data_IF_090107138266
#
_entry.id   IF_090107138266
#
_cell.length_a   1.000
_cell.length_b   1.000
_cell.length_c   1.000
_cell.angle_alpha   90.00
_cell.angle_beta   90.00
_cell.angle_gamma   90.00
#
_symmetry.space_group_name_H-M   'P 1'
#
loop_
_entity.id
_entity.type
_entity.pdbx_description
1 polymer ?
#
# COMPACT_ATOMS: atom_id res chain seq x y z
N UNK A 1 -12.22 12.15 -11.29
CA UNK A 1 -11.24 11.04 -11.75
C UNK A 1 -11.23 9.73 -11.30
N UNK A 2 -10.93 8.88 -11.47
CA UNK A 2 -10.91 7.23 -11.02
C UNK A 2 -10.08 7.43 -9.63
N UNK A 3 -10.05 6.11 -8.77
CA UNK A 3 -9.17 6.02 -8.09
C UNK A 3 -7.70 5.93 -8.31
N UNK A 4 -7.65 5.36 -8.94
CA UNK A 4 -6.00 4.91 -10.00
C UNK A 4 -5.59 5.89 -10.39
N UNK A 5 -6.34 6.84 -10.85
CA UNK A 5 -5.35 8.12 -11.65
C UNK A 5 -5.36 9.32 -10.82
N UNK A 6 -5.88 8.76 -9.85
CA UNK A 6 -5.24 10.05 -8.39
C UNK A 6 -4.32 9.50 -7.37
N UNK A 7 -3.78 8.20 -7.67
CA UNK A 7 -3.21 7.46 -7.34
C UNK A 7 -1.83 7.97 -8.69
N UNK A 8 -1.76 8.24 -9.64
CA UNK A 8 -0.81 8.20 -10.63
C UNK A 8 -0.74 9.74 -10.09
N UNK A 9 -1.44 10.68 -10.01
CA UNK A 9 -1.23 11.93 -9.96
C UNK A 9 0.08 12.21 -8.79
N UNK A 10 -0.21 11.95 -7.48
CA UNK A 10 0.06 12.06 -6.20
C UNK A 10 1.80 11.28 -6.32
N UNK A 11 1.77 10.32 -7.07
CA UNK A 11 3.27 9.36 -7.01
C UNK A 11 4.07 10.84 -8.09
N UNK A 12 2.81 10.61 -9.54
CA UNK A 12 4.20 11.56 -9.89
C UNK A 12 4.68 13.17 -8.84
N UNK A 13 3.31 13.95 -8.30
CA UNK A 13 3.95 15.11 -7.80
C UNK A 13 4.98 14.95 -6.95
N UNK A 14 5.10 14.16 -5.72
CA UNK A 14 5.65 13.73 -4.53
C UNK A 14 7.11 12.99 -5.63
N UNK A 15 7.14 12.15 -6.67
CA UNK A 15 7.97 11.41 -7.32
C UNK A 15 8.40 10.39 -6.54
N UNK A 16 7.31 9.70 -5.86
CA UNK A 16 6.86 8.98 -4.86
C UNK A 16 6.49 7.64 -5.39
N UNK A 17 6.80 6.23 -4.40
CA UNK A 17 6.00 5.04 -4.83
C UNK A 17 5.86 4.64 -3.18
N UNK A 18 6.61 5.55 -2.26
CA UNK A 18 6.54 4.88 -1.08
C UNK A 18 5.42 4.87 0.12
N UNK A 19 3.95 4.35 0.23
CA UNK A 19 3.38 4.55 1.13
C UNK A 19 3.73 3.62 2.77
N UNK A 20 3.65 5.24 3.51
CA UNK A 20 4.62 4.91 4.63
C UNK A 20 3.41 4.36 5.94
N UNK A 21 3.46 3.19 6.46
CA UNK A 21 2.42 2.60 7.28
C UNK A 21 2.60 2.73 8.25
N UNK A 22 1.46 3.61 8.89
CA UNK A 22 1.00 4.32 10.18
C UNK A 22 0.50 3.27 11.33
N UNK A 23 1.46 2.37 11.86
CA UNK A 23 1.25 1.02 12.40
C UNK A 23 2.01 1.29 14.06
N UNK A 24 0.91 2.50 14.89
CA UNK A 24 1.34 3.10 16.21
C UNK A 24 1.30 2.04 17.17
N UNK A 25 2.72 1.10 17.34
CA UNK A 25 2.53 0.72 18.86
C UNK A 25 3.37 1.39 19.37
N UNK A 26 2.06 1.66 20.73
CA UNK A 26 2.77 1.97 22.22
C UNK A 26 4.18 1.47 22.63
N UNK A 27 5.57 0.10 22.47
CA UNK A 27 6.23 -0.38 22.76
C UNK A 27 7.50 0.45 22.29
N UNK A 28 6.79 0.87 21.04
CA UNK A 28 8.36 1.26 19.67
C UNK A 28 8.02 2.86 19.66
N UNK A 29 7.03 3.92 19.91
CA UNK A 29 7.15 4.78 20.09
C UNK A 29 7.48 5.60 20.94
N UNK A 30 8.54 6.71 21.04
CA UNK A 30 9.46 7.20 22.23
C UNK A 30 8.97 7.63 23.36
N UNK A 31 9.24 7.39 24.16
CA UNK A 31 8.45 6.91 25.75
C UNK A 31 7.56 8.51 25.57
N UNK A 32 7.52 9.90 25.72
CA UNK A 32 7.03 11.24 25.86
C UNK A 32 5.81 11.02 24.98
N UNK A 33 6.10 10.20 23.99
CA UNK A 33 4.73 10.08 23.34
C UNK A 33 3.68 9.04 23.13
N UNK A 34 4.44 7.89 23.85
CA UNK A 34 3.83 6.55 23.90
C UNK A 34 3.03 6.49 25.35
N UNK A 35 2.62 7.51 26.23
CA UNK A 35 1.95 7.32 27.50
C UNK A 35 0.61 7.77 27.63
N UNK A 36 0.42 8.60 26.25
CA UNK A 36 -1.20 8.71 26.10
C UNK A 36 -1.49 8.95 24.58
N UNK A 37 -2.71 9.02 25.00
CA UNK A 37 -3.45 8.84 23.17
C UNK A 37 -3.11 10.47 22.33
N UNK A 38 -3.23 11.42 23.25
CA UNK A 38 -2.60 12.44 23.03
C UNK A 38 -1.07 12.59 22.58
N UNK A 39 -0.15 11.49 23.17
CA UNK A 39 1.30 12.02 22.61
C UNK A 39 1.37 10.96 21.33
N UNK A 40 0.27 9.95 20.84
CA UNK A 40 0.11 9.26 20.15
C UNK A 40 -0.06 9.98 19.03
N UNK A 41 -1.22 10.79 18.98
CA UNK A 41 -1.18 12.12 18.37
C UNK A 41 -0.19 12.51 17.63
N UNK A 42 0.16 13.30 18.12
CA UNK A 42 1.27 14.63 18.37
C UNK A 42 2.36 13.84 17.49
N UNK A 43 3.23 12.45 17.93
CA UNK A 43 3.73 11.59 17.16
C UNK A 43 3.25 11.38 15.79
N UNK A 44 2.85 10.86 15.99
CA UNK A 44 2.01 10.48 14.16
C UNK A 44 1.97 11.74 13.19
N UNK A 45 1.45 12.73 13.86
CA UNK A 45 1.27 13.97 13.30
C UNK A 45 3.00 14.96 12.87
N UNK A 46 3.81 14.47 13.32
CA UNK A 46 4.86 15.26 13.08
C UNK A 46 5.42 14.62 12.03
N UNK A 47 5.54 12.75 11.83
CA UNK A 47 5.81 12.11 11.17
C UNK A 47 5.24 12.27 9.90
N UNK A 48 4.11 13.00 9.76
CA UNK A 48 3.07 13.20 8.30
C UNK A 48 3.51 14.24 7.72
N UNK A 49 3.37 15.35 9.13
CA UNK A 49 3.87 17.06 8.35
C UNK A 49 5.34 16.72 7.89
N UNK A 50 6.62 15.99 8.25
CA UNK A 50 7.72 15.62 7.88
C UNK A 50 7.83 14.71 6.65
N UNK A 51 6.91 14.53 6.20
CA UNK A 51 7.15 13.63 5.07
C UNK A 51 5.98 13.40 4.02
N UNK A 52 4.91 14.45 4.07
CA UNK A 52 3.81 13.88 2.99
C UNK A 52 3.75 14.47 1.67
N UNK A 53 4.69 15.42 1.42
CA UNK A 53 5.68 16.33 0.37
C UNK A 53 6.13 14.98 -0.44
N UNK A 54 6.86 13.94 0.38
CA UNK A 54 7.41 12.81 -0.52
C UNK A 54 7.04 11.21 -0.37
N UNK A 55 6.11 11.51 -0.19
CA UNK A 55 5.25 9.99 -0.07
C UNK A 55 4.08 10.09 -0.97
N UNK A 56 3.35 8.65 -1.63
CA UNK A 56 2.23 8.56 -2.70
C UNK A 56 0.92 8.26 -1.51
N UNK A 57 1.86 7.60 -0.35
CA UNK A 57 0.49 7.27 0.84
C UNK A 57 0.57 6.80 2.05
N UNK A 58 0.01 7.28 3.04
CA UNK A 58 0.01 6.90 4.15
C UNK A 58 -1.31 5.79 4.66
N UNK A 59 -0.79 4.73 5.40
CA UNK A 59 -1.58 3.39 5.65
C UNK A 59 -1.65 3.01 7.00
N UNK A 60 -2.68 3.78 7.74
CA UNK A 60 -3.05 3.39 9.24
C UNK A 60 -3.20 1.44 8.81
N UNK A 61 -3.28 1.10 10.00
CA UNK A 61 -2.94 -0.42 10.01
C UNK A 61 -4.43 -0.29 11.59
N UNK A 62 -5.72 -0.77 10.81
CA UNK A 62 -7.07 -0.63 11.77
C UNK A 62 -6.93 -1.55 13.28
N UNK A 63 -5.92 -2.51 13.32
CA UNK A 63 -5.88 -3.49 14.45
C UNK A 63 -4.55 -2.55 15.24
N UNK A 64 -4.04 -1.50 14.71
CA UNK A 64 -3.38 -0.94 16.02
C UNK A 64 -4.25 0.21 16.47
N UNK A 65 -5.07 0.79 15.81
CA UNK A 65 -6.34 1.55 16.62
C UNK A 65 -7.61 1.05 17.30
N UNK A 66 -7.50 -0.60 16.74
CA UNK A 66 -8.66 -0.92 17.36
C UNK A 66 -8.27 -1.32 18.91
N UNK A 67 -6.93 -2.06 19.06
CA UNK A 67 -6.35 -2.14 20.48
C UNK A 67 -6.40 -0.94 21.52
N UNK A 68 -6.33 0.11 21.33
CA UNK A 68 -6.73 1.45 22.02
C UNK A 68 -8.06 1.57 22.65
N UNK A 69 -9.25 0.87 21.68
CA UNK A 69 -10.69 0.95 22.22
C UNK A 69 -10.76 2.18 21.27
N UNK A 70 -12.04 2.54 22.34
CA UNK A 70 -12.80 3.71 21.12
C UNK A 70 -11.89 5.18 21.23
N UNK A 71 -10.89 5.41 22.21
CA UNK A 71 -9.91 6.51 21.93
C UNK A 71 -9.22 5.93 20.91
N UNK A 72 -8.77 4.71 20.72
CA UNK A 72 -7.39 4.69 19.65
C UNK A 72 -8.45 4.67 17.85
N UNK A 73 -10.02 4.60 17.96
CA UNK A 73 -10.76 4.75 16.81
C UNK A 73 -10.90 5.98 16.54
N UNK A 74 -11.25 6.92 17.65
CA UNK A 74 -11.15 8.27 17.53
C UNK A 74 -10.00 8.96 17.14
N UNK A 75 -8.47 8.30 17.49
CA UNK A 75 -7.28 8.88 16.81
C UNK A 75 -6.98 8.27 15.58
N UNK A 76 -7.45 7.40 15.17
CA UNK A 76 -7.28 7.29 13.85
C UNK A 76 -8.04 8.40 12.93
N UNK A 77 -9.38 8.46 13.40
CA UNK A 77 -9.99 10.02 12.61
C UNK A 77 -9.68 11.35 12.70
N UNK A 78 -8.88 11.39 13.56
CA UNK A 78 -7.99 13.07 13.89
C UNK A 78 -6.80 12.46 13.16
N UNK A 79 -6.56 11.57 13.28
CA UNK A 79 -4.95 11.42 12.18
C UNK A 79 -4.92 11.80 10.54
N UNK A 80 -6.09 10.86 10.06
CA UNK A 80 -6.44 10.52 8.41
C UNK A 80 -6.76 12.33 8.60
N UNK A 81 -7.75 13.19 9.50
CA UNK A 81 -7.72 14.02 8.74
C UNK A 81 -6.56 15.19 8.99
N UNK A 82 -5.39 15.01 9.32
CA UNK A 82 -4.03 16.00 8.81
C UNK A 82 -3.21 15.56 7.87
N UNK A 83 -3.97 14.47 7.27
CA UNK A 83 -3.46 14.07 5.81
C UNK A 83 -3.71 15.29 5.22
N UNK A 84 -2.88 15.64 4.18
CA UNK A 84 -3.66 16.24 3.01
C UNK A 84 -3.82 15.80 2.39
N UNK A 85 -5.57 16.40 1.67
CA UNK A 85 -5.96 15.77 0.66
C UNK A 85 -5.92 14.99 -0.32
N UNK A 86 -4.67 15.55 -1.04
CA UNK A 86 -3.82 14.79 -2.14
C UNK A 86 -2.87 13.25 -1.85
N UNK A 87 -2.29 13.54 -0.76
CA UNK A 87 -1.80 12.24 -0.34
C UNK A 87 -3.31 11.18 0.19
N UNK A 88 -2.64 10.00 -0.80
CA UNK A 88 -3.60 8.55 -0.64
C UNK A 88 -3.58 8.31 0.77
N UNK A 89 -5.01 7.62 1.56
CA UNK A 89 -4.84 7.05 2.84
C UNK A 89 -5.55 5.82 2.63
N UNK A 90 -4.79 5.09 2.97
CA UNK A 90 -5.28 3.61 2.61
C UNK A 90 -5.85 2.99 4.14
N UNK A 91 -6.77 2.76 4.55
CA UNK A 91 -7.06 1.66 5.68
C UNK A 91 -6.99 0.56 5.53
N UNK A 92 -5.97 0.11 5.74
CA UNK A 92 -5.67 -1.58 6.38
C UNK A 92 -6.31 -1.95 6.88
N UNK A 93 -7.43 -2.56 7.15
CA UNK A 93 -8.58 -3.50 7.16
C UNK A 93 -9.00 -4.89 7.15
N UNK A 94 -8.28 -5.37 5.68
CA UNK A 94 -8.34 -6.74 5.50
C UNK A 94 -10.12 -6.90 5.88
N UNK A 95 -11.62 -5.87 5.26
CA UNK A 95 -12.72 -6.40 6.13
C UNK A 95 -13.20 -7.58 4.49
N UNK A 96 -13.93 -7.89 5.22
CA UNK A 96 -14.79 -8.89 4.64
C UNK A 96 -15.96 -9.70 5.27
N UNK A 97 -16.70 -8.83 4.09
CA UNK A 97 -18.58 -9.67 4.59
C UNK A 97 -19.14 -9.39 3.70
N UNK A 98 -20.55 -9.34 3.70
CA UNK A 98 -21.37 -9.89 2.66
C UNK A 98 -22.81 -8.87 2.68
N UNK A 99 -23.27 -8.80 1.47
CA UNK A 99 -24.47 -7.80 1.23
C UNK A 99 -24.25 -6.69 2.20
N UNK A 100 -25.59 -6.48 2.70
CA UNK A 100 -25.56 -5.10 3.66
C UNK A 100 -24.68 -5.34 5.33
N UNK A 101 -23.91 -5.65 5.25
CA UNK A 101 -22.92 -5.82 6.15
C UNK A 101 -21.75 -5.25 5.51
N UNK A 102 -21.17 -5.14 4.24
CA UNK A 102 -20.24 -4.74 3.59
C UNK A 102 -20.66 -3.74 3.30
N UNK A 103 -21.75 -2.92 3.07
CA UNK A 103 -21.79 -1.96 2.71
C UNK A 103 -22.03 -1.23 3.69
N UNK A 104 -22.10 -1.55 5.10
CA UNK A 104 -21.80 -0.68 6.48
C UNK A 104 -20.57 -0.63 6.44
N UNK A 105 -19.37 -1.50 6.05
CA UNK A 105 -17.75 -1.26 6.08
C UNK A 105 -17.46 -0.43 5.48
N UNK A 106 -17.94 -0.39 3.90
CA UNK A 106 -17.68 0.48 3.14
C UNK A 106 -17.80 1.83 3.61
N UNK A 107 -19.38 2.45 4.10
CA UNK A 107 -19.29 3.76 5.15
C UNK A 107 -18.78 4.07 5.52
N UNK A 108 -18.57 3.06 6.67
CA UNK A 108 -17.36 3.68 8.10
C UNK A 108 -16.13 3.73 7.24
N UNK A 109 -15.07 2.92 6.31
CA UNK A 109 -13.78 3.35 5.71
C UNK A 109 -14.06 4.59 5.07
N UNK A 110 -15.23 4.76 3.86
CA UNK A 110 -15.08 5.86 2.96
C UNK A 110 -16.05 7.08 3.44
N UNK A 111 -17.01 7.25 4.85
CA UNK A 111 -17.65 8.54 5.55
C UNK A 111 -17.58 8.96 6.35
N UNK A 112 -16.86 7.57 7.43
CA UNK A 112 -16.19 7.90 8.65
C UNK A 112 -14.66 8.43 8.45
N UNK A 113 -13.66 7.07 8.26
CA UNK A 113 -12.67 6.95 8.62
C UNK A 113 -11.63 8.33 6.79
N UNK A 114 -12.76 8.30 6.39
CA UNK A 114 -12.42 9.50 5.63
C UNK A 114 -11.00 8.70 4.62
N UNK A 115 -11.14 7.66 4.68
CA UNK A 115 -9.90 6.94 3.81
C UNK A 115 -10.14 6.70 2.14
N UNK A 116 -9.36 6.97 1.14
CA UNK A 116 -8.97 6.63 -0.31
C UNK A 116 -9.23 5.18 -0.66
N UNK A 117 -8.56 4.44 0.15
CA UNK A 117 -8.48 3.12 -0.32
C UNK A 117 -8.36 1.89 0.95
N UNK A 118 -9.37 0.71 0.43
CA UNK A 118 -9.04 0.17 1.52
C UNK A 118 -8.49 -1.45 1.61
N UNK A 119 -8.29 -1.91 2.32
CA UNK A 119 -7.56 -3.40 2.07
C UNK A 119 -8.97 -4.39 1.89
N UNK A 120 -9.17 -5.30 1.68
CA UNK A 120 -10.46 -6.46 1.12
C UNK A 120 -10.24 -7.66 1.34
N UNK A 121 -10.79 -8.55 1.62
CA UNK A 121 -10.20 -10.48 1.17
C UNK A 121 -11.32 -10.63 0.05
N UNK A 122 -11.03 -11.03 -0.94
CA UNK A 122 -11.56 -12.01 -1.82
C UNK A 122 -11.96 -13.07 -1.79
N UNK A 123 -12.31 -13.82 -0.50
CA UNK A 123 -12.54 -15.21 -0.31
C UNK A 123 -13.86 -15.47 -0.18
N UNK A 124 -14.49 -14.05 -0.46
CA UNK A 124 -16.60 -14.27 -0.57
C UNK A 124 -17.31 -14.07 -2.00
N UNK A 125 -15.65 -13.45 -2.80
CA UNK A 125 -16.44 -13.32 -4.10
C UNK A 125 -16.77 -11.44 -4.49
N UNK A 126 -16.95 -11.63 -5.77
CA UNK A 126 -16.90 -10.14 -6.30
C UNK A 126 -18.16 -9.39 -5.58
N UNK A 127 -19.66 -9.98 -5.30
CA UNK A 127 -20.55 -9.09 -4.46
C UNK A 127 -20.23 -8.75 -3.00
N UNK A 128 -19.25 -9.06 -2.12
CA UNK A 128 -18.62 -8.84 -0.96
C UNK A 128 -17.56 -8.07 -1.29
N UNK A 129 -16.93 -7.30 -2.21
CA UNK A 129 -16.01 -6.55 -2.22
C UNK A 129 -17.06 -5.55 -3.09
N UNK A 130 -17.88 -5.66 -4.08
CA UNK A 130 -18.71 -4.31 -4.81
C UNK A 130 -18.72 -3.44 -3.97
N UNK A 131 -19.45 -3.29 -2.86
CA UNK A 131 -19.99 -1.66 -2.00
C UNK A 131 -18.66 -0.88 -1.81
N UNK A 132 -17.32 -2.07 -1.49
CA UNK A 132 -16.09 -0.72 -1.73
C UNK A 132 -16.02 0.11 -3.04
N UNK A 133 -16.66 -0.45 -4.23
CA UNK A 133 -16.30 0.16 -5.26
C UNK A 133 -17.60 1.33 -5.62
N UNK A 134 -18.84 1.01 -4.79
CA UNK A 134 -19.71 2.05 -5.51
C UNK A 134 -19.01 3.48 -4.91
N UNK A 135 -18.31 3.88 -4.01
CA UNK A 135 -17.75 4.98 -3.91
C UNK A 135 -17.23 5.56 -5.04
N UNK A 136 -17.48 6.96 -5.77
CA UNK A 136 -16.75 7.25 -6.52
C UNK A 136 -15.50 8.58 -5.50
N UNK A 137 -14.05 8.14 -6.92
CA UNK A 137 -13.12 8.26 -6.27
C UNK A 137 -12.70 7.30 -5.20
N UNK A 138 -13.03 6.02 -4.85
CA UNK A 138 -12.85 5.24 -3.66
C UNK A 138 -12.26 4.05 -4.44
N UNK A 139 -11.17 3.36 -3.61
CA UNK A 139 -11.04 2.23 -4.53
C UNK A 139 -10.66 1.04 -2.74
N UNK A 140 -9.99 -0.20 -3.76
CA UNK A 140 -9.76 -1.53 -2.84
C UNK A 140 -8.37 -1.85 -3.25
N UNK A 141 -8.11 -2.31 -2.29
CA UNK A 141 -7.07 -3.46 -2.78
C UNK A 141 -7.09 -4.78 -2.17
N UNK A 142 -7.32 -5.85 -2.77
CA UNK A 142 -8.10 -7.13 -3.06
C UNK A 142 -6.75 -7.82 -2.55
N UNK A 143 -6.68 -8.57 -1.30
CA UNK A 143 -5.46 -9.43 -0.83
C UNK A 143 -5.34 -10.63 -2.01
N UNK A 144 -4.23 -10.50 -2.52
CA UNK A 144 -3.63 -11.74 -3.48
C UNK A 144 -2.84 -12.58 -3.18
N UNK A 145 -1.62 -12.10 -3.17
CA UNK A 145 -0.58 -12.85 -2.64
C UNK A 145 0.19 -12.24 -0.83
N UNK A 146 -0.15 -12.82 0.03
CA UNK A 146 0.73 -12.39 1.42
C UNK A 146 2.25 -12.99 1.75
N UNK A 147 2.25 -12.10 2.08
CA UNK A 147 4.08 -12.73 2.67
C UNK A 147 4.00 -13.70 3.90
N UNK A 148 2.95 -13.93 4.83
CA UNK A 148 2.95 -14.97 5.85
C UNK A 148 3.22 -16.40 5.35
N UNK A 149 3.73 -16.88 6.31
CA UNK A 149 4.08 -18.44 5.87
C UNK A 149 2.71 -19.10 5.35
N UNK A 150 1.76 -18.88 6.35
CA UNK A 150 0.11 -19.85 5.60
C UNK A 150 -0.28 -19.40 4.57
N UNK A 151 0.13 -18.44 3.91
CA UNK A 151 0.00 -18.41 2.92
C UNK A 151 0.19 -19.32 1.46
N UNK A 152 0.95 -20.17 2.09
CA UNK A 152 1.33 -21.61 1.14
C UNK A 152 -0.39 -22.73 1.09
N UNK A 153 -1.01 -22.68 2.69
CA UNK A 153 -2.02 -23.62 2.83
C UNK A 153 -3.11 -23.08 1.24
N UNK A 154 -3.25 -22.02 1.47
CA UNK A 154 -5.04 -21.85 0.55
C UNK A 154 -3.84 -20.80 -0.90
N UNK A 155 -3.39 -19.77 -1.24
CA UNK A 155 -3.08 -19.09 -2.42
C UNK A 155 -2.02 -19.84 -3.10
N UNK A 156 -0.83 -20.64 -2.99
CA UNK A 156 -0.09 -21.43 -3.90
C UNK A 156 -1.11 -22.76 -4.53
N UNK A 157 -1.91 -23.42 -3.82
CA UNK A 157 -2.85 -24.35 -3.93
C UNK A 157 -3.38 -23.79 -5.79
N UNK A 158 -2.94 -24.89 -6.66
CA UNK A 158 -3.57 -25.32 -8.07
C UNK A 158 -4.79 -25.63 -8.10
N UNK A 159 -5.76 -25.11 -9.21
CA UNK A 159 -6.71 -25.22 -9.48
C UNK A 159 -6.53 -25.51 -10.86
N UNK A 160 -6.61 -27.00 -11.27
CA UNK A 160 -6.45 -26.94 -12.68
C UNK A 160 -5.03 -26.45 -12.73
N UNK A 161 -4.69 -25.61 -13.67
CA UNK A 161 -2.94 -25.57 -13.92
C UNK A 161 -2.85 -24.26 -13.46
N UNK A 162 -3.29 -23.46 -12.34
CA UNK A 162 -2.40 -22.40 -11.92
C UNK A 162 -3.39 -22.06 -10.54
N UNK A 163 -1.99 -21.54 -9.71
CA UNK A 163 -2.19 -21.10 -8.38
C UNK A 163 -3.60 -20.15 -7.74
N UNK A 164 -4.30 -20.35 -6.45
CA UNK A 164 -5.24 -19.50 -6.83
C UNK A 164 -5.08 -17.87 -6.39
N UNK A 165 -3.81 -17.68 -5.99
CA UNK A 165 -3.63 -16.31 -6.05
C UNK A 165 -3.60 -15.50 -7.49
N UNK A 166 -3.10 -16.27 -8.80
CA UNK A 166 -3.27 -15.83 -10.28
C UNK A 166 -4.57 -15.83 -10.18
N UNK A 167 -5.52 -16.75 -10.25
CA UNK A 167 -7.10 -16.55 -10.22
C UNK A 167 -7.50 -15.57 -9.60
N UNK A 168 -6.97 -14.85 -8.61
CA UNK A 168 -7.25 -13.53 -7.75
C UNK A 168 -6.71 -12.57 -8.66
N UNK A 169 -5.59 -12.32 -8.67
CA UNK A 169 -5.30 -11.33 -10.08
C UNK A 169 -5.57 -11.26 -11.04
N UNK A 170 -6.44 -12.55 -12.19
CA UNK A 170 -7.01 -12.29 -12.90
C UNK A 170 -8.70 -11.69 -12.68
N UNK A 171 -8.79 -11.99 -11.65
CA UNK A 171 -10.37 -11.69 -11.39
C UNK A 171 -10.80 -10.28 -10.87
N UNK A 172 -9.52 -9.33 -10.29
CA UNK A 172 -9.66 -8.34 -9.86
C UNK A 172 -9.83 -7.70 -11.53
N UNK A 173 -8.36 -7.91 -12.46
CA UNK A 173 -7.90 -7.16 -13.59
C UNK A 173 -9.47 -7.32 -14.49
N UNK A 174 -9.96 -8.40 -14.11
CA UNK A 174 -11.33 -8.47 -14.62
C UNK A 174 -12.51 -7.32 -14.51
N UNK A 175 -12.65 -7.43 -13.47
CA UNK A 175 -13.52 -6.86 -12.35
C UNK A 175 -13.14 -4.94 -12.17
N UNK A 176 -12.24 -4.53 -12.40
CA UNK A 176 -11.55 -2.91 -12.30
C UNK A 176 -12.07 -2.74 -13.43
N UNK A 177 -13.09 -2.01 -13.73
CA UNK A 177 -13.79 -1.51 -15.01
C UNK A 177 -13.41 0.37 -14.46
N UNK A 178 -13.76 0.15 -13.36
CA UNK A 178 -14.00 1.76 -12.94
C UNK A 178 -12.68 2.47 -12.57
N UNK A 179 -11.50 1.43 -12.91
CA UNK A 179 -10.01 1.86 -12.31
C UNK A 179 -10.20 2.42 -10.85
N UNK A 180 -10.66 1.32 -9.89
CA UNK A 180 -10.76 1.36 -8.77
C UNK A 180 -10.20 0.02 -7.71
N UNK A 181 -9.49 -0.90 -8.65
CA UNK A 181 -9.08 -1.88 -7.80
C UNK A 181 -7.70 -2.23 -7.85
N UNK A 182 -7.20 -2.47 -6.58
CA UNK A 182 -5.75 -2.78 -6.74
C UNK A 182 -5.62 -4.34 -6.14
N UNK A 183 -4.35 -4.59 -6.16
CA UNK A 183 -3.92 -6.05 -5.26
C UNK A 183 -2.76 -6.04 -4.22
N UNK A 184 -3.11 -6.72 -3.37
CA UNK A 184 -1.79 -6.80 -2.24
C UNK A 184 -0.97 -7.59 -2.75
N UNK A 185 0.46 -7.83 -2.56
CA UNK A 185 0.98 -8.34 -3.16
C UNK A 185 2.23 -8.79 -2.27
N UNK A 186 2.66 -9.20 -1.40
CA UNK A 186 4.24 -9.36 -0.30
C UNK A 186 5.21 -9.38 -1.38
N UNK A 187 6.17 -8.50 -0.76
CA UNK A 187 7.27 -8.69 -1.02
C UNK A 187 8.22 -9.77 -1.17
N UNK A 188 7.88 -10.59 -0.49
CA UNK A 188 8.49 -11.80 0.06
C UNK A 188 8.44 -13.00 -1.31
N UNK A 189 7.87 -12.85 -2.20
CA UNK A 189 7.49 -13.01 -3.23
C UNK A 189 7.71 -12.31 -5.22
N UNK A 190 9.36 -12.46 -5.12
CA UNK A 190 9.92 -11.61 -6.35
C UNK A 190 9.19 -12.17 -7.78
N UNK A 191 9.32 -13.75 -7.63
CA UNK A 191 8.91 -13.93 -9.04
C UNK A 191 7.39 -14.19 -9.34
N UNK A 192 6.58 -14.35 -8.34
CA UNK A 192 5.17 -14.23 -8.67
C UNK A 192 4.60 -12.94 -8.68
N UNK A 193 5.65 -12.13 -8.07
CA UNK A 193 5.19 -10.74 -7.93
C UNK A 193 4.99 -9.99 -9.69
N UNK A 194 6.12 -10.73 -10.35
CA UNK A 194 6.38 -10.35 -11.92
C UNK A 194 5.06 -10.75 -12.63
N UNK A 195 4.75 -12.25 -12.23
CA UNK A 195 3.83 -13.10 -12.87
C UNK A 195 2.64 -11.91 -12.62
N UNK A 196 2.38 -10.95 -11.40
CA UNK A 196 0.89 -11.03 -10.78
C UNK A 196 0.61 -9.49 -11.54
N UNK A 197 1.53 -8.95 -11.67
CA UNK A 197 1.97 -7.65 -12.65
C UNK A 197 1.65 -7.91 -14.04
N UNK A 198 2.08 -8.40 -14.73
CA UNK A 198 1.32 -9.01 -16.55
C UNK A 198 0.45 -9.40 -16.20
N UNK A 199 -0.56 -9.96 -15.48
CA UNK A 199 -2.36 -10.36 -15.21
C UNK A 199 -2.63 -9.76 -14.67
N UNK A 200 -2.63 -8.10 -14.14
CA UNK A 200 -2.48 -7.34 -13.26
C UNK A 200 -3.40 -6.07 -14.43
N UNK A 201 -2.29 -5.84 -15.32
CA UNK A 201 -2.54 -4.84 -16.20
C UNK A 201 -1.96 -3.46 -15.18
N UNK A 202 -2.83 -2.41 -15.69
CA UNK A 202 -3.00 -1.00 -14.68
C UNK A 202 -3.42 -0.94 -13.64
N UNK A 203 -3.92 -1.95 -12.81
CA UNK A 203 -4.33 -2.21 -11.26
C UNK A 203 -3.03 -1.87 -10.81
N UNK A 204 -3.18 -1.08 -9.24
CA UNK A 204 -2.12 -0.68 -8.49
C UNK A 204 -1.96 -1.93 -7.47
N UNK A 205 -0.67 -2.27 -7.39
CA UNK A 205 -0.02 -3.26 -6.44
C UNK A 205 0.17 -2.63 -5.57
N UNK A 206 -0.66 -2.51 -3.97
CA UNK A 206 0.47 -2.48 -2.77
C UNK A 206 0.96 -3.90 -2.38
N UNK A 207 2.45 -2.87 -1.95
CA UNK A 207 3.62 -4.46 -1.29
C UNK A 207 3.86 -3.71 -0.33
N UNK A 208 3.85 -4.55 0.69
CA UNK A 208 3.93 -4.70 2.17
C UNK A 208 5.25 -5.61 2.09
N UNK A 209 6.14 -5.47 3.22
CA UNK A 209 7.16 -6.06 3.12
C UNK A 209 8.99 -6.48 3.22
N UNK A 210 8.47 -5.24 2.43
CA UNK A 210 10.02 -4.40 2.04
C UNK A 210 10.73 -4.05 3.45
N UNK A 211 12.17 -4.57 3.48
CA UNK A 211 12.69 -3.92 4.69
C UNK A 211 12.24 -5.37 5.62
N UNK A 212 11.59 -4.96 7.10
CA UNK A 212 11.41 -5.32 7.81
C UNK A 212 10.80 -6.74 7.62
N UNK A 213 10.56 -7.50 7.03
CA UNK A 213 10.30 -8.54 6.56
C UNK A 213 11.33 -9.56 5.45
N UNK A 214 11.97 -9.12 5.28
CA UNK A 214 12.91 -9.02 4.09
C UNK A 214 12.99 -9.44 2.58
N UNK A 215 11.62 -8.46 2.20
CA UNK A 215 11.52 -8.27 0.92
C UNK A 215 12.42 -6.91 0.33
N UNK A 216 12.95 -7.09 -0.52
CA UNK A 216 13.94 -6.77 -1.21
C UNK A 216 13.70 -5.38 -2.19
N UNK A 217 13.33 -4.19 -1.64
CA UNK A 217 12.93 -2.83 -2.36
C UNK A 217 13.38 -2.82 -3.87
N UNK A 218 14.51 -3.38 -4.65
CA UNK A 218 14.33 -3.39 -5.84
C UNK A 218 14.16 -4.68 -6.57
N UNK A 219 13.56 -5.45 -5.93
CA UNK A 219 12.53 -6.48 -6.70
C UNK A 219 11.25 -6.00 -6.89
N UNK A 220 10.89 -5.64 -5.64
CA UNK A 220 9.56 -4.54 -5.60
C UNK A 220 8.94 -4.13 -6.72
N UNK A 221 10.63 -2.45 -7.07
CA UNK A 221 9.78 -1.54 -7.91
C UNK A 221 9.88 -1.76 -9.20
N UNK A 222 10.94 -3.12 -9.63
CA UNK A 222 11.57 -3.05 -10.70
C UNK A 222 10.05 -4.25 -11.33
N UNK A 223 9.74 -5.02 -9.80
CA UNK A 223 8.37 -6.08 -10.71
C UNK A 223 7.18 -5.64 -10.10
N UNK A 224 7.22 -4.49 -9.56
CA UNK A 224 5.80 -4.38 -8.58
C UNK A 224 4.87 -3.16 -10.07
N UNK A 225 5.96 -2.47 -10.45
CA UNK A 225 5.86 -1.48 -11.49
C UNK A 225 5.05 -1.76 -12.95
N UNK A 226 4.30 -0.94 -13.44
CA UNK A 226 3.38 -1.33 -14.86
C UNK A 226 4.40 -0.60 -15.97
N UNK A 227 4.12 -0.74 -17.07
CA UNK A 227 5.04 -0.43 -18.31
C UNK A 227 5.31 1.04 -18.17
N UNK A 228 4.35 2.16 -17.59
CA UNK A 228 4.73 3.17 -17.61
C UNK A 228 5.77 3.56 -16.01
N UNK A 229 5.85 2.65 -15.16
CA UNK A 229 6.99 2.67 -14.16
C UNK A 229 6.02 3.12 -13.13
N UNK A 230 4.87 3.09 -12.67
CA UNK A 230 3.95 3.46 -11.93
C UNK A 230 3.25 2.31 -11.25
N UNK A 231 1.97 2.72 -10.41
CA UNK A 231 1.36 1.92 -9.51
C UNK A 231 1.45 0.76 -8.62
N UNK A 232 2.57 0.82 -8.65
CA UNK A 232 3.27 -0.04 -7.62
C UNK A 232 3.19 0.97 -6.09
N UNK A 233 2.74 0.70 -5.03
CA UNK A 233 2.71 1.52 -3.36
C UNK A 233 3.90 0.63 -2.71
N UNK A 234 5.29 0.78 -2.31
CA UNK A 234 5.45 0.13 -1.73
C UNK A 234 5.59 0.45 0.15
N UNK A 235 4.74 -0.56 0.31
CA UNK A 235 4.38 -0.26 1.90
C UNK A 235 5.68 -0.52 2.76
N UNK A 236 6.35 0.59 3.46
CA UNK A 236 7.05 0.69 4.57
C UNK A 236 6.66 1.10 6.08
N UNK A 237 7.00 0.46 7.05
CA UNK A 237 6.75 1.13 8.33
C UNK A 237 7.48 0.98 9.47
N UNK A 238 7.98 0.20 10.25
CA UNK A 238 8.84 0.16 10.89
C UNK A 238 10.31 0.91 10.49
N UNK A 239 10.70 1.14 9.56
CA UNK A 239 12.21 1.56 9.47
C UNK A 239 11.55 3.15 8.84
N UNK A 240 10.68 3.62 9.01
CA UNK A 240 10.35 5.00 8.65
C UNK A 240 10.14 5.45 10.08
N UNK A 241 9.03 4.85 10.64
CA UNK A 241 8.17 4.95 11.73
C UNK A 241 9.35 5.18 13.08
N UNK A 242 9.98 4.35 13.30
CA UNK A 242 10.99 3.99 14.15
C UNK A 242 12.44 3.77 13.73
N UNK A 243 13.03 4.98 12.53
CA UNK A 243 14.05 5.24 12.03
C UNK A 243 14.60 5.72 13.19
N UNK A 244 14.38 6.85 14.30
CA UNK A 244 14.66 7.30 15.99
C UNK A 244 14.21 6.71 16.70
N UNK A 245 14.84 6.70 17.84
CA UNK A 245 14.19 6.50 18.98
C UNK A 245 14.32 8.04 20.00
N UNK A 246 14.61 9.06 19.43
CA UNK A 246 15.04 10.54 20.02
C UNK A 246 14.28 11.05 19.97
N UNK A 247 13.35 11.85 21.15
CA UNK A 247 12.21 12.55 21.12
C UNK A 247 12.16 13.78 20.23
N UNK A 248 13.56 14.21 19.84
CA UNK A 248 13.86 15.66 19.11
C UNK A 248 14.17 15.07 17.83
N UNK A 249 14.46 14.30 16.97
CA UNK A 249 14.38 13.87 15.79
C UNK A 249 13.96 12.51 15.03
N UNK A 250 12.73 12.33 15.65
CA UNK A 250 12.79 11.07 15.07
C UNK A 250 11.66 11.22 13.91
N UNK A 251 10.98 12.49 13.42
CA UNK A 251 10.34 12.80 12.54
C UNK A 251 11.13 12.99 11.28
N UNK A 252 12.95 14.35 11.45
CA UNK A 252 13.99 14.34 10.19
C UNK A 252 14.53 12.73 10.00
N UNK A 253 14.81 12.00 11.35
CA UNK A 253 15.14 10.33 10.66
C UNK A 253 13.68 10.30 10.07
N UNK A 254 12.85 9.88 9.84
CA UNK A 254 11.71 9.20 9.42
C UNK A 254 11.68 10.29 7.88
N UNK A 255 12.27 11.40 8.00
CA UNK A 255 12.28 12.14 6.28
C UNK A 255 12.87 11.65 5.55
N UNK A 256 14.28 11.49 6.12
CA UNK A 256 15.56 11.33 5.97
C UNK A 256 15.72 9.29 4.87
N UNK A 257 15.10 9.02 5.70
CA UNK A 257 14.58 7.40 5.41
C UNK A 257 13.68 7.59 3.83
N UNK A 258 12.74 7.99 3.98
CA UNK A 258 12.15 7.96 2.79
C UNK A 258 12.52 8.67 1.75
N UNK A 259 13.41 9.58 1.80
CA UNK A 259 14.13 10.59 1.33
C UNK A 259 15.49 9.33 -0.03
N UNK A 260 15.65 8.64 1.22
CA UNK A 260 16.47 7.52 0.76
C UNK A 260 16.08 6.30 0.04
N UNK A 261 14.73 5.96 0.04
CA UNK A 261 14.20 5.07 -0.34
C UNK A 261 13.63 5.55 -1.69
N UNK A 262 13.29 6.75 -1.63
CA UNK A 262 12.74 7.29 -3.17
C UNK A 262 13.85 7.49 -4.01
N UNK A 263 15.35 8.00 -3.56
CA UNK A 263 16.41 7.54 -4.42
C UNK A 263 16.75 6.16 -5.11
N UNK A 264 17.09 5.36 -4.38
CA UNK A 264 17.11 4.08 -4.29
C UNK A 264 16.22 3.65 -5.46
N UNK A 265 14.60 3.82 -5.35
CA UNK A 265 13.51 3.76 -5.99
C UNK A 265 13.92 4.68 -7.73
N UNK A 266 14.18 5.79 -7.88
CA UNK A 266 14.37 6.85 -8.44
C UNK A 266 15.68 5.71 -9.70
N UNK A 267 17.04 5.81 -9.14
CA UNK A 267 18.02 5.09 -9.75
C UNK A 267 17.59 3.49 -10.30
N UNK A 268 16.88 2.51 -9.46
CA UNK A 268 16.18 1.31 -10.15
C UNK A 268 15.55 1.43 -11.38
N UNK A 269 14.69 2.95 -11.38
CA UNK A 269 14.05 3.02 -12.62
C UNK A 269 14.69 3.62 -13.84
N UNK A 270 15.57 3.92 -13.56
CA UNK A 270 16.69 4.40 -14.71
C UNK A 270 17.42 3.45 -15.22
N UNK A 271 17.83 2.68 -13.91
CA UNK A 271 18.80 1.44 -15.15
C UNK A 271 17.62 0.46 -15.19
N UNK A 272 16.24 0.18 -15.62
CA UNK A 272 15.23 -0.13 -15.97
C UNK A 272 14.95 0.48 -17.09
N UNK A 273 15.10 1.84 -17.52
CA UNK A 273 14.93 2.57 -19.00
C UNK A 273 16.30 2.53 -19.70
N UNK A 274 17.39 2.30 -19.11
CA UNK A 274 18.54 1.83 -19.78
C UNK A 274 19.23 0.48 -20.44
N UNK A 275 18.89 -0.72 -19.28
CA UNK A 275 18.79 -2.22 -20.05
C UNK A 275 17.56 -2.18 -21.22
N UNK A 276 16.06 -1.37 -20.92
CA UNK A 276 15.38 -1.87 -22.32
C UNK A 276 15.72 -0.73 -23.36
N UNK A 277 16.67 -0.18 -23.70
CA UNK A 277 17.38 0.84 -24.77
C UNK A 277 18.13 -0.01 -24.93
N UNK A 278 19.17 -0.70 -24.38
CA UNK A 278 20.25 -1.40 -24.98
C UNK A 278 19.75 -2.43 -25.74
N UNK A 279 18.55 -3.23 -25.29
CA UNK A 279 17.81 -4.86 -25.46
C UNK A 279 16.98 -4.30 -26.97
N UNK A 280 16.72 -3.06 -26.93
CA UNK A 280 15.92 -2.43 -28.61
C UNK A 280 16.99 -2.24 -29.48
N UNK A 281 18.26 -1.56 -28.99
CA UNK A 281 19.49 -1.69 -30.29
C UNK A 281 20.30 -2.64 -30.80
N UNK A 282 20.61 -3.82 -29.93
CA UNK A 282 20.54 -5.05 -30.06
C UNK A 282 19.85 -5.43 -31.51
N UNK A 283 18.56 -5.94 -30.99
CA UNK A 283 17.60 -6.11 -31.91
C UNK A 283 17.16 -5.52 -33.47
N UNK A 284 17.95 -4.22 -33.73
CA UNK A 284 17.84 -3.68 -35.04
C UNK A 284 19.10 -3.66 -35.61
N UNK A 285 20.11 -4.37 -35.09
CA UNK A 285 21.16 -4.43 -35.70
C UNK A 285 21.48 -6.07 -36.38
N UNK A 286 20.30 -6.82 -36.03
CA UNK A 286 20.54 -8.17 -36.29
C UNK A 286 19.12 -8.50 -37.73
N UNK A 287 19.03 -7.52 -38.20
CA UNK A 287 17.70 -6.98 -39.45
C UNK A 287 18.65 -5.98 -40.92
#
# INVERSE_FOLDING_TARGET
MSAVSELKEIQEKNNSMICVGLDLDKKRIPSDYSSSIKGMYDYALRIIESTCDIVAAYKPNLAFFMELGPEGLSLLEEIVKKIPDDVRVILDAKMGDIGNTAAHYAAAVFERYKADWVTVNPYMGYDAIRPFLDYQGKGAFVLCLTSNPGSREFQFMHVVNKPIYMYVAEKVAYWDKEQNLGLVVGATHPEQLADIRSSAGDCPILIPGVGAQGGNLEIAARAGTNDFKKLALINVSRSILYASSNNDDFDKAARAEVQKLNSMITDIRKNVEEEKKDNRTDYSRDQ
#
